data_IF_900136656593
#
_entry.id   IF_900136656593
#
_cell.length_a   1.000
_cell.length_b   1.000
_cell.length_c   1.000
_cell.angle_alpha   90.00
_cell.angle_beta   90.00
_cell.angle_gamma   90.00
#
_symmetry.space_group_name_H-M   'P 1'
#
loop_
_entity.id
_entity.type
_entity.pdbx_description
1 polymer ?
#
# COMPACT_ATOMS: atom_id res chain seq x y z
N UNK A 1 41.09 -30.71 -44.73
CA UNK A 1 41.91 -32.19 -44.08
C UNK A 1 40.60 -32.01 -42.77
N UNK A 2 39.34 -32.62 -42.30
CA UNK A 2 38.87 -32.23 -41.42
C UNK A 2 39.01 -33.13 -40.14
N UNK A 3 39.15 -32.94 -38.49
CA UNK A 3 37.76 -33.08 -37.81
C UNK A 3 38.66 -32.84 -36.42
N UNK A 4 37.04 -31.26 -35.76
CA UNK A 4 36.44 -31.78 -34.41
C UNK A 4 37.44 -32.58 -33.33
N UNK A 5 36.99 -32.08 -32.17
CA UNK A 5 35.77 -31.87 -30.90
C UNK A 5 36.35 -30.18 -30.50
N UNK A 6 35.61 -29.40 -29.62
CA UNK A 6 34.03 -29.47 -29.32
C UNK A 6 33.45 -30.53 -28.20
N UNK A 7 33.91 -29.87 -26.57
CA UNK A 7 33.20 -30.57 -25.53
C UNK A 7 33.51 -29.49 -24.10
N UNK A 8 32.74 -28.77 -23.62
CA UNK A 8 32.03 -28.37 -22.57
C UNK A 8 30.65 -27.25 -22.37
N UNK A 9 29.70 -28.48 -22.51
CA UNK A 9 28.33 -28.12 -22.18
C UNK A 9 27.52 -29.29 -21.78
N UNK A 10 27.91 -30.09 -21.07
CA UNK A 10 27.64 -31.38 -20.46
C UNK A 10 27.33 -31.08 -18.67
N UNK A 11 28.19 -30.69 -18.67
CA UNK A 11 28.29 -30.87 -16.74
C UNK A 11 27.04 -30.14 -16.39
N UNK A 12 26.63 -28.83 -16.27
CA UNK A 12 25.31 -28.46 -16.00
C UNK A 12 24.03 -28.83 -16.18
N UNK A 13 23.90 -29.46 -17.27
CA UNK A 13 22.07 -30.38 -16.91
C UNK A 13 22.65 -31.43 -16.15
N UNK A 14 23.64 -32.02 -15.92
CA UNK A 14 23.47 -33.34 -14.71
C UNK A 14 23.37 -33.10 -13.57
N UNK A 15 23.34 -32.32 -12.67
CA UNK A 15 23.14 -31.62 -11.48
C UNK A 15 21.69 -31.12 -11.50
N UNK A 16 20.92 -30.58 -12.10
CA UNK A 16 19.88 -30.04 -12.06
C UNK A 16 18.56 -31.37 -12.15
N UNK A 17 19.19 -32.41 -12.90
CA UNK A 17 18.47 -33.79 -12.94
C UNK A 17 17.96 -33.97 -11.85
N UNK A 18 19.62 -34.51 -11.24
CA UNK A 18 20.07 -35.43 -9.83
C UNK A 18 18.80 -34.74 -8.72
N UNK A 19 19.02 -33.23 -8.44
CA UNK A 19 18.37 -32.33 -7.38
C UNK A 19 16.51 -33.17 -7.74
N UNK A 20 16.35 -33.02 -9.03
CA UNK A 20 14.55 -33.56 -9.43
C UNK A 20 14.08 -34.94 -8.74
N UNK A 21 15.19 -35.55 -9.12
CA UNK A 21 15.16 -37.02 -9.08
C UNK A 21 14.85 -37.15 -7.65
N UNK A 22 16.10 -36.50 -6.42
CA UNK A 22 15.93 -36.80 -5.21
C UNK A 22 14.73 -36.60 -4.54
N UNK A 23 13.89 -35.60 -5.12
CA UNK A 23 12.70 -34.88 -4.50
C UNK A 23 11.67 -35.82 -4.23
N UNK A 24 11.63 -36.43 -5.86
CA UNK A 24 11.01 -37.24 -6.79
C UNK A 24 11.07 -38.89 -5.61
N UNK A 25 11.82 -39.12 -5.19
CA UNK A 25 12.52 -40.28 -4.50
C UNK A 25 11.97 -40.48 -3.19
N UNK A 26 11.88 -39.23 -2.55
CA UNK A 26 11.46 -38.53 -1.06
C UNK A 26 9.93 -38.55 -1.66
N UNK A 27 9.22 -38.14 -2.02
CA UNK A 27 7.92 -38.64 -2.59
C UNK A 27 7.21 -39.42 -2.91
N UNK A 28 7.99 -40.65 -3.41
CA UNK A 28 7.39 -42.08 -3.39
C UNK A 28 8.03 -42.73 -2.26
N UNK A 29 8.78 -42.86 -1.54
CA UNK A 29 8.72 -42.99 -0.20
C UNK A 29 7.92 -42.56 0.67
N UNK A 30 7.11 -41.41 0.68
CA UNK A 30 6.26 -40.72 1.43
C UNK A 30 4.60 -41.64 1.08
N UNK A 31 4.39 -42.16 -0.27
CA UNK A 31 3.44 -42.48 -0.55
C UNK A 31 3.41 -44.26 -0.51
N UNK A 32 4.54 -44.36 -0.66
CA UNK A 32 4.21 -45.98 -0.55
C UNK A 32 4.48 -46.22 1.10
N UNK A 33 4.57 -45.45 2.19
CA UNK A 33 4.22 -45.87 3.94
C UNK A 33 2.63 -45.58 3.92
N UNK A 34 1.78 -45.04 2.94
CA UNK A 34 0.46 -45.04 3.12
C UNK A 34 -0.14 -46.12 2.57
N UNK A 35 -0.15 -46.84 1.82
CA UNK A 35 -0.32 -48.27 1.39
C UNK A 35 -0.19 -49.42 2.34
N UNK A 36 0.03 -49.41 3.65
CA UNK A 36 -0.01 -50.57 4.23
C UNK A 36 -1.03 -50.60 5.43
N UNK A 37 -1.74 -49.39 6.25
CA UNK A 37 -3.10 -49.20 6.96
C UNK A 37 -4.19 -50.02 6.14
N UNK A 38 -4.27 -50.85 6.85
CA UNK A 38 -5.67 -51.90 6.51
C UNK A 38 -6.58 -51.72 7.22
N UNK A 39 -7.18 -50.76 7.71
CA UNK A 39 -8.49 -50.22 8.36
C UNK A 39 -9.47 -50.32 7.65
N UNK A 40 -10.12 -51.70 7.91
CA UNK A 40 -11.51 -52.50 7.78
C UNK A 40 -12.28 -51.94 7.97
N UNK A 41 -13.57 -51.45 7.14
CA UNK A 41 -15.06 -51.05 7.02
C UNK A 41 -15.63 -49.59 7.38
N UNK A 42 -15.81 -49.38 6.51
CA UNK A 42 -16.87 -48.15 5.98
C UNK A 42 -16.88 -47.77 4.52
N UNK A 43 -18.24 -47.87 3.98
CA UNK A 43 -18.90 -47.57 2.77
C UNK A 43 -18.51 -46.84 1.52
N UNK A 44 -18.82 -47.00 0.38
CA UNK A 44 -17.91 -45.78 -0.74
C UNK A 44 -17.69 -44.74 -0.82
N UNK A 45 -16.49 -44.58 -1.17
CA UNK A 45 -15.98 -43.47 -2.21
C UNK A 45 -16.66 -42.57 -3.38
N UNK A 46 -17.21 -41.34 -2.66
CA UNK A 46 -17.11 -40.71 -3.48
C UNK A 46 -16.35 -39.26 -3.42
N UNK A 47 -15.95 -38.90 -4.32
CA UNK A 47 -14.96 -37.48 -4.21
C UNK A 47 -13.26 -37.59 -3.30
N UNK A 48 -12.30 -37.99 -4.30
CA UNK A 48 -11.28 -38.25 -3.70
C UNK A 48 -10.17 -38.62 -5.35
N UNK A 49 -10.39 -37.85 -6.38
CA UNK A 49 -9.83 -37.69 -7.19
C UNK A 49 -9.67 -36.51 -7.88
N UNK A 50 -9.18 -35.78 -7.42
CA UNK A 50 -8.58 -34.22 -8.80
C UNK A 50 -7.89 -33.30 -8.22
N UNK A 51 -6.77 -33.52 -7.75
CA UNK A 51 -6.22 -32.14 -7.35
C UNK A 51 -4.93 -32.67 -8.52
N UNK A 52 -5.33 -32.19 -9.72
CA UNK A 52 -4.47 -31.95 -10.74
C UNK A 52 -3.36 -30.74 -10.31
N UNK A 53 -2.45 -30.75 -9.67
CA UNK A 53 -1.60 -29.61 -9.58
C UNK A 53 -0.91 -29.40 -11.20
N UNK A 54 -1.40 -28.67 -11.57
CA UNK A 54 -0.72 -27.96 -12.99
C UNK A 54 1.00 -27.94 -13.42
N UNK A 55 1.76 -28.04 -13.65
CA UNK A 55 2.99 -27.78 -13.97
C UNK A 55 3.41 -26.37 -13.70
N UNK A 56 2.55 -25.23 -13.40
CA UNK A 56 2.68 -24.03 -12.76
C UNK A 56 2.32 -23.85 -11.30
N UNK A 57 0.96 -24.93 -11.13
CA UNK A 57 1.15 -24.62 -9.47
C UNK A 57 2.69 -25.21 -8.50
N UNK A 58 3.39 -26.38 -9.35
CA UNK A 58 4.41 -27.00 -8.99
C UNK A 58 6.05 -25.81 -8.97
N UNK A 59 5.82 -25.24 -10.05
CA UNK A 59 6.91 -24.08 -10.59
C UNK A 59 6.67 -23.42 -9.14
N UNK A 60 5.04 -22.14 -9.41
CA UNK A 60 5.28 -21.36 -7.99
C UNK A 60 5.55 -22.06 -6.75
N UNK A 61 4.97 -23.84 -6.31
CA UNK A 61 5.71 -23.66 -4.85
C UNK A 61 7.49 -23.94 -5.22
N UNK A 62 7.70 -24.53 -5.93
CA UNK A 62 9.49 -24.68 -6.04
C UNK A 62 10.17 -23.70 -6.35
N UNK A 63 9.39 -22.36 -7.01
CA UNK A 63 9.68 -20.97 -7.03
C UNK A 63 9.61 -20.41 -5.40
N UNK A 64 8.16 -20.88 -4.74
CA UNK A 64 8.16 -20.21 -3.51
C UNK A 64 9.54 -20.97 -2.16
N UNK A 65 9.42 -21.87 -2.11
CA UNK A 65 10.66 -23.11 -1.24
C UNK A 65 12.43 -22.70 -1.76
N UNK A 66 12.58 -22.32 -3.09
CA UNK A 66 13.46 -22.07 -3.21
C UNK A 66 13.83 -20.33 -3.04
N UNK A 67 12.77 -19.67 -2.86
CA UNK A 67 12.74 -18.27 -2.10
C UNK A 67 13.24 -17.75 -0.57
N UNK A 68 12.90 -18.60 0.01
CA UNK A 68 13.27 -18.87 1.47
C UNK A 68 15.01 -19.18 1.34
N UNK A 69 15.58 -19.96 0.66
CA UNK A 69 17.01 -20.09 1.25
C UNK A 69 17.75 -19.24 0.34
N UNK A 70 17.14 -18.81 -1.21
CA UNK A 70 17.75 -17.48 -2.32
C UNK A 70 17.88 -16.00 -1.39
N UNK A 71 17.02 -16.09 -0.20
CA UNK A 71 17.09 -14.67 0.26
C UNK A 71 18.36 -14.53 1.19
N UNK A 72 19.17 -15.68 1.14
CA UNK A 72 20.36 -15.63 1.82
C UNK A 72 21.56 -16.00 1.08
N UNK A 73 21.36 -16.67 -0.27
CA UNK A 73 22.53 -16.47 -1.15
C UNK A 73 22.39 -15.31 -2.88
N UNK A 74 21.35 -14.39 -2.88
CA UNK A 74 21.75 -13.71 -3.63
C UNK A 74 22.63 -12.59 -3.67
N UNK A 75 23.64 -12.40 -4.54
CA UNK A 75 24.38 -11.11 -4.31
C UNK A 75 23.93 -10.04 -3.86
N UNK A 76 23.99 -9.56 -2.57
CA UNK A 76 23.31 -8.38 -2.04
C UNK A 76 23.86 -7.73 -2.36
N UNK A 77 23.35 -6.19 -2.71
CA UNK A 77 23.48 -4.72 -2.67
C UNK A 77 24.42 -4.46 -0.99
N UNK A 78 25.35 -3.46 -0.93
CA UNK A 78 25.51 -2.75 0.38
C UNK A 78 24.18 -2.40 1.13
N UNK A 79 23.19 -1.92 0.48
CA UNK A 79 22.20 -1.96 0.74
C UNK A 79 20.26 -2.51 1.13
N UNK A 80 21.08 -3.61 0.53
CA UNK A 80 19.87 -4.79 0.07
C UNK A 80 18.68 -4.92 -0.59
N UNK A 81 19.09 -4.10 -2.16
CA UNK A 81 18.55 -4.76 -3.27
C UNK A 81 18.42 -6.04 -3.73
N UNK A 82 17.77 -6.22 -4.54
CA UNK A 82 17.84 -7.95 -4.76
C UNK A 82 16.75 -7.64 -6.37
N UNK A 83 17.91 -7.81 -7.84
CA UNK A 83 17.53 -8.26 -8.80
C UNK A 83 17.15 -9.45 -9.02
N UNK A 84 16.27 -9.90 -9.58
CA UNK A 84 15.46 -11.01 -9.96
C UNK A 84 15.28 -11.17 -11.59
N UNK A 85 15.70 -10.60 -11.99
CA UNK A 85 15.27 -10.77 -13.66
C UNK A 85 16.37 -9.48 -14.62
N UNK A 86 18.25 -9.82 -14.33
CA UNK A 86 18.96 -8.97 -14.97
C UNK A 86 18.89 -8.48 -16.41
N UNK A 87 18.03 -9.59 -17.11
CA UNK A 87 18.19 -9.04 -18.25
C UNK A 87 16.75 -8.11 -19.14
N UNK A 88 15.82 -8.19 -17.95
CA UNK A 88 15.03 -7.14 -18.07
C UNK A 88 15.10 -5.75 -17.52
N UNK A 89 14.99 -5.01 -18.43
CA UNK A 89 15.25 -3.18 -18.25
C UNK A 89 14.50 -2.85 -17.34
N UNK A 90 14.57 -2.01 -16.56
CA UNK A 90 13.73 -1.56 -15.21
C UNK A 90 13.13 0.24 -15.99
N UNK A 91 12.27 0.12 -16.42
CA UNK A 91 11.34 1.13 -16.93
C UNK A 91 10.65 2.16 -15.67
N UNK A 92 10.20 1.28 -14.82
CA UNK A 92 9.20 1.41 -13.33
C UNK A 92 9.65 1.27 -12.19
N UNK A 93 9.92 2.82 -10.98
CA UNK A 93 10.39 2.37 -9.92
C UNK A 93 8.68 2.34 -9.17
N UNK A 94 8.09 1.52 -8.00
CA UNK A 94 7.23 1.61 -6.86
C UNK A 94 7.87 1.92 -5.83
N UNK A 95 7.48 3.26 -5.41
CA UNK A 95 7.68 3.59 -3.96
C UNK A 95 6.55 3.54 -2.98
N UNK A 96 6.46 2.18 -2.73
CA UNK A 96 5.79 2.25 -1.27
C UNK A 96 6.24 2.27 0.23
N UNK A 97 5.88 2.23 1.49
CA UNK A 97 6.17 1.96 2.50
C UNK A 97 5.08 2.39 3.35
N UNK A 98 5.04 2.10 4.54
CA UNK A 98 4.76 2.38 6.43
C UNK A 98 4.16 4.30 6.09
N UNK A 99 3.07 4.49 6.79
CA UNK A 99 2.49 5.74 7.06
C UNK A 99 3.82 6.21 7.60
N UNK A 100 4.05 8.19 7.10
CA UNK A 100 5.63 8.69 7.77
C UNK A 100 6.86 8.09 7.58
N UNK A 101 7.18 7.25 6.60
CA UNK A 101 8.34 6.50 6.13
C UNK A 101 8.92 7.68 5.11
N UNK A 102 8.19 8.60 5.00
CA UNK A 102 8.76 10.14 3.99
C UNK A 102 8.52 9.76 2.48
N UNK A 103 7.65 8.99 2.02
CA UNK A 103 7.31 8.47 0.67
C UNK A 103 7.08 8.94 -0.54
N UNK A 104 6.34 10.17 -0.10
CA UNK A 104 6.30 11.05 -0.76
C UNK A 104 7.34 12.57 -1.20
N UNK A 105 7.73 12.37 -0.54
CA UNK A 105 9.25 13.08 -0.77
C UNK A 105 9.84 12.20 -1.29
N UNK A 106 10.32 10.93 -0.77
CA UNK A 106 10.97 10.22 -1.99
C UNK A 106 10.72 9.93 -3.15
N UNK A 107 9.49 9.68 -3.57
CA UNK A 107 8.65 9.68 -5.23
C UNK A 107 9.60 10.55 -6.02
N UNK A 108 9.30 12.01 -5.24
CA UNK A 108 9.71 13.14 -6.09
C UNK A 108 11.23 13.68 -6.28
N UNK A 109 12.17 13.09 -5.40
CA UNK A 109 13.20 12.59 -5.76
C UNK A 109 13.85 12.10 -6.72
N UNK A 110 12.88 10.98 -6.52
CA UNK A 110 13.28 9.38 -7.83
C UNK A 110 12.79 10.00 -8.84
N UNK A 111 12.07 10.87 -9.07
CA UNK A 111 11.39 11.40 -10.25
C UNK A 111 12.27 12.36 -10.96
N UNK A 112 12.94 13.13 -10.33
CA UNK A 112 13.95 14.27 -10.16
C UNK A 112 15.06 13.59 -10.40
N UNK A 113 15.47 12.65 -10.05
CA UNK A 113 16.94 12.05 -10.45
C UNK A 113 17.08 11.14 -11.31
N UNK A 114 15.53 10.40 -11.88
CA UNK A 114 15.33 9.34 -12.88
C UNK A 114 14.29 9.84 -13.98
N UNK A 115 14.60 10.99 -14.91
CA UNK A 115 13.66 11.61 -15.83
C UNK A 115 13.05 9.87 -16.77
N UNK A 116 14.15 9.06 -17.22
CA UNK A 116 13.63 8.35 -17.97
C UNK A 116 12.80 7.20 -17.22
N UNK A 117 12.88 6.88 -16.68
CA UNK A 117 12.05 5.52 -15.27
C UNK A 117 10.62 6.58 -14.68
N UNK A 118 9.41 5.27 -15.14
CA UNK A 118 8.09 5.83 -14.69
C UNK A 118 7.92 5.74 -12.91
N UNK A 119 8.22 6.32 -12.10
CA UNK A 119 8.37 6.81 -10.67
C UNK A 119 6.76 6.94 -10.33
N UNK A 120 6.16 5.85 -9.77
CA UNK A 120 5.05 5.79 -8.87
C UNK A 120 4.64 5.40 -7.02
N UNK A 121 4.22 6.22 -6.71
CA UNK A 121 3.87 6.18 -5.26
C UNK A 121 2.66 5.28 -5.15
N UNK A 122 2.25 4.34 -6.02
CA UNK A 122 1.31 3.49 -6.09
C UNK A 122 1.47 1.68 -6.80
N UNK A 123 1.69 1.06 -6.33
CA UNK A 123 2.16 -0.47 -6.89
C UNK A 123 0.77 -1.24 -7.29
N UNK A 124 -0.34 -1.55 -6.70
CA UNK A 124 -1.46 -1.54 -7.00
C UNK A 124 -2.50 -1.20 -6.13
N UNK A 125 -1.68 -0.76 -4.84
CA UNK A 125 -2.65 -0.10 -4.38
C UNK A 125 -1.44 1.00 -3.57
N UNK A 126 -2.05 2.34 -3.24
CA UNK A 126 -1.44 3.45 -2.60
C UNK A 126 -0.41 3.12 -1.82
N UNK A 127 0.85 3.58 -1.91
CA UNK A 127 1.98 3.59 -0.88
C UNK A 127 2.15 2.80 0.70
N UNK A 128 0.75 3.13 1.47
CA UNK A 128 0.87 3.10 2.81
C UNK A 128 -0.32 1.61 3.18
N UNK A 129 -0.79 0.78 2.22
CA UNK A 129 -1.29 0.27 2.62
C UNK A 129 -1.24 -1.39 1.98
N UNK A 130 -1.78 -2.63 2.72
CA UNK A 130 -0.99 -3.48 2.26
C UNK A 130 -1.55 -4.29 0.61
N UNK A 131 -0.70 -4.67 0.14
CA UNK A 131 -0.78 -4.88 -1.36
C UNK A 131 -1.58 -6.22 -1.83
N UNK A 132 -1.93 -6.25 -2.57
CA UNK A 132 -3.18 -7.39 -2.59
C UNK A 132 -2.52 -8.61 -3.44
N UNK A 133 -2.44 -9.95 -3.46
CA UNK A 133 -2.05 -10.91 -4.40
C UNK A 133 -2.79 -10.63 -5.89
N UNK A 134 -1.73 -11.26 -7.10
CA UNK A 134 -2.30 -11.17 -8.42
C UNK A 134 -4.06 -12.42 -8.35
N UNK A 135 -4.22 -13.14 -7.87
CA UNK A 135 -5.72 -13.53 -7.60
C UNK A 135 -6.51 -13.20 -6.66
N UNK A 136 -6.23 -12.22 -5.72
CA UNK A 136 -7.45 -11.10 -5.07
C UNK A 136 -7.63 -9.87 -5.75
N UNK A 137 -6.65 -9.37 -6.97
CA UNK A 137 -6.54 -8.62 -7.98
C UNK A 137 -7.91 -9.25 -9.00
N UNK A 138 -7.78 -10.63 -9.73
CA UNK A 138 -8.27 -11.35 -10.35
C UNK A 138 -9.62 -11.31 -9.71
N UNK A 139 -9.60 -11.70 -8.69
CA UNK A 139 -10.77 -12.03 -7.80
C UNK A 139 -12.10 -10.95 -7.93
N UNK A 140 -11.42 -9.69 -7.36
CA UNK A 140 -12.29 -8.38 -7.04
C UNK A 140 -12.59 -8.06 -8.33
N UNK A 141 -12.08 -7.67 -9.60
CA UNK A 141 -12.12 -7.26 -10.65
C UNK A 141 -12.88 -8.19 -11.69
N UNK A 142 -12.89 -9.45 -11.72
CA UNK A 142 -14.01 -10.16 -12.02
C UNK A 142 -15.60 -10.09 -11.21
N UNK A 143 -15.61 -9.85 -10.28
CA UNK A 143 -16.57 -9.64 -8.98
C UNK A 143 -17.52 -8.49 -9.47
N UNK A 144 -16.50 -7.04 -9.89
CA UNK A 144 -17.22 -6.11 -10.04
C UNK A 144 -17.74 -5.95 -11.58
N UNK A 145 -17.28 -6.90 -12.28
CA UNK A 145 -18.15 -6.63 -13.48
C UNK A 145 -17.93 -5.39 -14.55
N UNK A 146 -17.98 -4.31 -13.97
CA UNK A 146 -17.67 -3.06 -15.09
C UNK A 146 -17.01 -1.98 -14.30
N UNK A 147 -16.33 -1.38 -15.17
CA UNK A 147 -15.50 -0.27 -15.44
C UNK A 147 -16.25 0.77 -14.33
N UNK A 148 -17.41 0.79 -14.41
CA UNK A 148 -18.31 1.69 -13.79
C UNK A 148 -18.29 2.29 -12.26
N UNK A 149 -18.41 0.43 -11.57
CA UNK A 149 -18.50 -0.02 -10.35
C UNK A 149 -16.79 0.06 -10.17
N UNK A 150 -15.92 -0.57 -10.90
CA UNK A 150 -14.55 0.34 -10.36
C UNK A 150 -14.51 0.64 -10.23
N UNK A 151 -14.93 2.54 -11.22
CA UNK A 151 -14.85 3.67 -10.38
C UNK A 151 -15.26 4.35 -9.28
N UNK A 152 -16.77 4.01 -9.02
CA UNK A 152 -17.15 4.08 -7.93
C UNK A 152 -16.88 3.78 -7.00
N UNK A 153 -15.84 2.34 -6.64
CA UNK A 153 -15.04 1.99 -5.48
C UNK A 153 -13.54 2.37 -5.09
N UNK A 154 -13.72 3.15 -5.85
CA UNK A 154 -11.94 3.94 -6.38
C UNK A 154 -11.01 2.77 -6.74
N UNK A 155 -11.20 1.86 -7.78
CA UNK A 155 -11.24 0.07 -7.80
C UNK A 155 -10.53 0.77 -9.74
N UNK A 156 -10.68 1.65 -10.34
CA UNK A 156 -10.34 1.81 -11.90
C UNK A 156 -8.60 1.92 -12.04
N UNK A 157 -7.95 1.55 -10.97
CA UNK A 157 -6.62 1.36 -11.25
C UNK A 157 -6.35 -0.37 -11.47
N UNK A 158 -7.00 -1.20 -10.51
CA UNK A 158 -7.13 -2.52 -10.39
C UNK A 158 -8.23 -2.89 -11.76
N UNK A 159 -8.97 -1.98 -12.22
CA UNK A 159 -9.72 -2.34 -13.50
C UNK A 159 -8.73 -2.27 -14.82
N UNK A 160 -7.98 -1.19 -14.90
CA UNK A 160 -6.80 -0.76 -15.81
C UNK A 160 -5.45 -1.99 -15.80
N UNK A 161 -5.55 -3.02 -14.86
CA UNK A 161 -4.91 -4.28 -14.66
C UNK A 161 -5.19 -5.33 -15.58
N UNK A 162 -6.65 -5.45 -15.48
CA UNK A 162 -7.57 -6.32 -15.97
C UNK A 162 -7.42 -6.39 -17.47
N UNK A 163 -7.39 -5.05 -17.60
CA UNK A 163 -7.89 -4.62 -19.66
C UNK A 163 -6.23 -5.37 -20.30
N UNK A 164 -5.13 -5.75 -19.24
CA UNK A 164 -3.79 -6.28 -19.72
C UNK A 164 -4.13 -7.45 -19.83
N UNK A 165 -3.95 -8.36 -20.88
CA UNK A 165 -3.69 -9.69 -21.22
C UNK A 165 -2.68 -10.97 -20.10
N UNK A 166 -2.27 -9.83 -19.35
CA UNK A 166 -0.93 -10.24 -18.42
C UNK A 166 -1.04 -9.76 -17.38
N UNK A 167 -1.83 -9.91 -16.38
CA UNK A 167 -1.35 -9.09 -15.07
C UNK A 167 -0.36 -9.31 -14.43
N UNK A 168 0.20 -10.87 -14.09
CA UNK A 168 1.50 -10.91 -13.71
C UNK A 168 2.73 -10.24 -14.80
N UNK A 169 2.61 -10.48 -15.60
CA UNK A 169 3.34 -9.54 -17.04
C UNK A 169 3.72 -8.03 -16.42
N UNK A 170 2.73 -7.55 -16.05
CA UNK A 170 2.33 -6.21 -15.93
C UNK A 170 2.95 -5.53 -14.85
N UNK A 171 4.50 -6.00 -14.15
CA UNK A 171 5.19 -5.71 -13.24
C UNK A 171 6.12 -6.35 -13.58
N UNK A 172 7.01 -7.01 -14.76
CA UNK A 172 8.03 -7.71 -15.14
C UNK A 172 8.98 -6.79 -15.22
N UNK A 173 8.88 -5.51 -15.51
CA UNK A 173 9.82 -4.63 -15.70
C UNK A 173 9.70 -3.17 -14.72
N UNK A 174 8.90 -3.62 -13.59
CA UNK A 174 9.37 -3.15 -12.44
C UNK A 174 9.94 -3.23 -10.97
N UNK A 175 10.13 -2.47 -10.54
CA UNK A 175 11.00 -2.39 -9.04
C UNK A 175 10.22 -2.16 -8.28
N UNK A 176 10.16 -2.89 -7.15
CA UNK A 176 9.28 -2.37 -6.32
C UNK A 176 10.13 -1.78 -4.90
N UNK A 177 10.46 -0.68 -3.85
CA UNK A 177 10.79 -0.33 -3.13
C UNK A 177 10.30 0.28 -1.86
N UNK A 178 10.23 -0.23 -1.02
CA UNK A 178 9.56 -0.11 0.14
C UNK A 178 10.42 0.33 1.26
N UNK A 179 9.68 1.26 2.05
CA UNK A 179 10.47 1.99 3.27
C UNK A 179 9.67 2.31 4.43
N UNK A 180 10.43 1.56 5.66
CA UNK A 180 10.36 1.11 6.68
C UNK A 180 10.88 1.98 7.58
N UNK A 181 10.18 2.43 8.64
CA UNK A 181 10.45 3.81 9.31
C UNK A 181 11.20 2.41 10.55
N UNK A 182 12.27 3.06 11.94
CA UNK A 182 12.12 2.12 12.71
C UNK A 182 10.82 2.10 13.94
N UNK A 183 10.45 1.48 14.89
CA UNK A 183 9.03 0.82 15.32
C UNK A 183 8.68 1.96 16.38
N UNK A 184 9.64 2.20 16.92
CA UNK A 184 9.59 3.17 18.07
C UNK A 184 9.39 4.64 17.54
N UNK A 185 10.16 4.79 16.32
CA UNK A 185 9.73 6.62 15.78
C UNK A 185 8.75 6.67 14.79
N UNK A 186 8.39 5.24 14.15
CA UNK A 186 7.00 4.69 13.73
C UNK A 186 5.72 5.21 14.62
N UNK A 187 5.43 4.09 15.78
CA UNK A 187 4.62 4.15 16.75
C UNK A 187 4.26 5.63 16.91
N UNK A 188 5.18 6.38 17.44
CA UNK A 188 5.65 8.00 17.57
C UNK A 188 4.86 8.32 16.82
N UNK A 189 5.62 8.42 15.49
CA UNK A 189 5.04 9.72 14.29
C UNK A 189 3.22 9.34 14.01
N UNK A 190 2.80 7.70 14.30
CA UNK A 190 1.35 7.32 13.83
C UNK A 190 0.89 7.81 15.35
N UNK A 191 1.19 7.90 16.58
CA UNK A 191 0.07 8.17 17.49
C UNK A 191 0.29 9.87 17.53
N UNK A 192 1.38 10.72 16.96
CA UNK A 192 1.02 12.33 16.68
C UNK A 192 0.07 12.57 15.56
N UNK A 193 0.14 11.77 14.59
CA UNK A 193 -0.75 12.02 13.41
C UNK A 193 -1.37 10.82 13.02
N UNK A 194 -2.18 10.18 13.47
CA UNK A 194 -2.65 8.49 13.52
C UNK A 194 -3.57 8.91 11.73
N UNK A 195 -3.28 8.90 10.36
CA UNK A 195 -3.95 9.10 9.33
C UNK A 195 -4.70 7.88 8.93
N UNK A 196 -6.10 8.32 8.85
CA UNK A 196 -7.20 7.30 8.62
C UNK A 196 -7.55 6.78 9.94
N UNK A 197 -7.27 7.08 11.17
CA UNK A 197 -7.55 6.28 12.30
C UNK A 197 -8.36 7.20 12.88
N UNK A 198 -9.89 7.66 12.73
CA UNK A 198 -10.37 8.72 13.59
C UNK A 198 -10.72 8.57 14.55
N UNK A 199 -10.85 7.42 15.26
CA UNK A 199 -10.77 6.83 16.96
C UNK A 199 -9.30 7.02 17.53
N UNK A 200 -8.51 7.02 17.27
CA UNK A 200 -6.90 7.47 17.85
C UNK A 200 -6.63 9.21 17.41
N UNK A 201 -7.70 9.57 17.14
CA UNK A 201 -7.53 11.13 17.57
C UNK A 201 -8.09 11.33 18.65
N UNK A 202 -7.83 12.49 19.28
CA UNK A 202 -8.53 13.11 20.16
C UNK A 202 -8.34 14.97 20.15
N UNK A 203 -9.37 14.86 20.19
CA UNK A 203 -9.26 16.77 19.45
C UNK A 203 -9.66 17.46 21.59
N UNK A 204 -8.99 18.72 21.01
CA UNK A 204 -9.50 19.54 22.53
C UNK A 204 -10.30 21.07 21.50
N UNK A 205 -11.10 21.77 22.15
CA UNK A 205 -11.35 22.51 21.79
C UNK A 205 -10.23 23.34 22.36
N UNK A 206 -9.33 24.25 21.18
CA UNK A 206 -8.61 25.50 21.68
C UNK A 206 -9.28 26.29 23.01
N UNK A 207 -9.18 26.50 23.79
CA UNK A 207 -9.57 27.88 24.74
C UNK A 207 -8.62 29.09 24.36
N UNK A 208 -9.13 29.61 23.42
CA UNK A 208 -8.58 30.75 23.33
C UNK A 208 -9.90 32.08 24.09
N UNK A 209 -9.13 33.34 24.85
CA UNK A 209 -9.51 33.93 25.62
C UNK A 209 -10.02 34.79 24.14
N UNK A 210 -11.14 34.24 23.21
CA UNK A 210 -11.75 34.92 22.15
C UNK A 210 -13.08 35.48 22.53
N UNK A 211 -13.19 36.45 22.77
CA UNK A 211 -14.55 37.59 22.92
C UNK A 211 -15.09 36.31 21.70
N UNK A 212 -16.46 36.51 22.45
CA UNK A 212 -17.16 35.62 21.31
C UNK A 212 -17.81 36.59 20.64
N UNK A 213 -17.30 36.84 19.37
CA UNK A 213 -18.06 37.81 18.07
C UNK A 213 -18.99 36.87 17.85
N UNK A 214 -20.64 37.13 17.54
CA UNK A 214 -21.46 36.32 17.55
C UNK A 214 -21.22 37.03 15.98
N UNK A 215 -21.35 35.61 15.44
CA UNK A 215 -21.19 35.09 14.09
C UNK A 215 -22.30 34.50 14.05
N UNK A 216 -23.31 35.66 13.14
CA UNK A 216 -24.87 35.32 13.13
C UNK A 216 -24.62 33.96 12.32
N UNK A 217 -25.82 32.96 12.81
CA UNK A 217 -25.97 31.87 12.18
C UNK A 217 -26.53 31.94 10.93
N UNK A 218 -26.04 31.60 9.61
CA UNK A 218 -26.39 31.59 8.40
C UNK A 218 -27.76 30.32 8.47
N UNK A 219 -28.91 31.12 7.98
CA UNK A 219 -30.52 30.33 8.10
C UNK A 219 -29.87 29.08 6.84
N UNK A 220 -29.52 28.47 6.77
CA UNK A 220 -29.52 27.47 5.49
C UNK A 220 -30.69 26.49 5.49
N UNK A 221 -31.75 26.82 4.35
CA UNK A 221 -32.41 26.13 3.60
C UNK A 221 -32.90 25.66 2.72
N UNK A 222 -31.64 24.13 3.33
CA UNK A 222 -31.52 23.42 2.34
C UNK A 222 -32.57 22.51 1.33
N UNK A 223 -33.46 23.25 1.05
CA UNK A 223 -34.40 22.20 0.11
C UNK A 223 -34.54 23.50 -1.07
N UNK A 224 -33.32 23.99 -1.67
CA UNK A 224 -33.44 24.92 -3.14
C UNK A 224 -32.41 24.06 -3.85
N UNK A 225 -31.02 24.03 -3.41
CA UNK A 225 -30.22 23.20 -4.15
C UNK A 225 -29.91 22.11 -4.72
N UNK A 226 -31.14 21.08 -4.76
CA UNK A 226 -31.36 19.43 -4.80
C UNK A 226 -32.06 19.65 -6.79
N UNK A 227 -32.71 20.55 -6.70
CA UNK A 227 -33.89 20.63 -7.97
C UNK A 227 -33.20 21.38 -9.25
N UNK A 228 -31.91 21.83 -9.29
CA UNK A 228 -31.64 22.98 -10.76
C UNK A 228 -30.83 21.65 -11.68
N UNK A 229 -30.52 20.34 -11.19
CA UNK A 229 -29.23 19.95 -11.89
C UNK A 229 -30.13 18.63 -12.50
N UNK A 230 -31.67 18.86 -13.49
CA UNK A 230 -32.03 17.87 -13.78
C UNK A 230 -32.59 18.12 -15.13
N UNK A 231 -32.51 18.86 -16.16
CA UNK A 231 -32.51 19.54 -17.62
C UNK A 231 -32.67 18.05 -18.19
N UNK A 232 -33.32 17.58 -18.87
CA UNK A 232 -33.31 16.01 -19.93
C UNK A 232 -32.18 17.05 -21.00
N UNK A 233 -31.49 16.36 -21.40
CA UNK A 233 -31.14 16.37 -22.95
C UNK A 233 -31.58 15.09 -23.87
N UNK A 234 -32.59 15.73 -24.15
CA UNK A 234 -33.27 14.62 -25.73
C UNK A 234 -32.41 15.12 -26.62
N UNK A 235 -31.97 13.54 -27.28
CA UNK A 235 -31.31 13.63 -28.57
C UNK A 235 -32.50 13.51 -29.95
N UNK A 236 -32.42 14.68 -30.29
CA UNK A 236 -32.90 14.68 -31.59
C UNK A 236 -32.39 15.23 -33.01
N UNK A 237 -31.72 14.73 -34.19
CA UNK A 237 -30.66 14.62 -35.20
C UNK A 237 -31.65 15.35 -36.42
N UNK A 238 -30.24 15.63 -36.89
CA UNK A 238 -30.17 16.09 -38.36
C UNK A 238 -30.13 18.02 -38.38
N UNK A 239 -29.32 18.60 -39.35
CA UNK A 239 -29.79 19.88 -39.34
C UNK A 239 -27.95 20.89 -39.65
N UNK A 240 -27.42 20.68 -41.33
CA UNK A 240 -26.21 21.57 -41.91
C UNK A 240 -26.55 22.77 -41.47
N UNK A 241 -25.03 23.30 -41.80
CA UNK A 241 -25.36 25.16 -42.18
C UNK A 241 -24.61 26.10 -41.29
N UNK A 242 -23.58 27.11 -41.90
CA UNK A 242 -22.87 27.52 -41.15
C UNK A 242 -23.33 29.70 -41.14
N UNK A 243 -23.24 29.98 -40.02
CA UNK A 243 -23.01 31.13 -40.08
C UNK A 243 -22.22 31.73 -38.54
N UNK A 244 -21.32 32.69 -39.05
CA UNK A 244 -20.29 33.07 -37.61
C UNK A 244 -21.22 33.81 -36.89
N UNK A 245 -20.49 34.21 -35.71
CA UNK A 245 -21.19 35.13 -34.52
C UNK A 245 -19.84 35.65 -33.85
N UNK A 246 -19.52 37.01 -34.08
CA UNK A 246 -18.63 37.43 -33.18
C UNK A 246 -19.41 37.89 -31.39
N UNK A 247 -18.75 38.05 -30.57
CA UNK A 247 -19.29 38.36 -29.74
C UNK A 247 -17.51 39.35 -29.27
N UNK A 248 -18.38 40.70 -27.99
CA UNK A 248 -17.26 41.09 -28.10
C UNK A 248 -16.30 41.20 -27.15
N UNK A 249 -15.30 42.01 -27.21
CA UNK A 249 -14.09 42.09 -25.65
C UNK A 249 -14.71 43.35 -24.85
N UNK A 250 -15.30 42.68 -23.33
CA UNK A 250 -15.45 43.91 -22.75
C UNK A 250 -14.35 43.27 -21.30
N UNK A 251 -13.36 44.24 -21.18
CA UNK A 251 -12.21 44.43 -20.11
C UNK A 251 -12.67 45.03 -19.09
N UNK A 252 -13.22 44.52 -17.97
CA UNK A 252 -13.35 45.51 -16.72
C UNK A 252 -12.25 44.87 -15.70
N UNK A 253 -11.75 45.53 -15.48
CA UNK A 253 -10.46 45.55 -14.57
C UNK A 253 -10.89 46.14 -13.13
N UNK A 254 -11.30 45.09 -12.32
CA UNK A 254 -11.40 45.66 -10.80
C UNK A 254 -10.21 45.28 -9.98
N UNK A 255 -9.15 46.11 -9.73
CA UNK A 255 -8.21 45.81 -9.35
C UNK A 255 -8.13 46.83 -7.77
N UNK A 256 -8.85 45.28 -7.13
CA UNK A 256 -9.15 44.80 -6.04
C UNK A 256 -8.07 44.27 -5.23
N UNK A 257 -6.94 44.92 -4.28
CA UNK A 257 -6.19 44.24 -3.75
C UNK A 257 -6.20 43.78 -2.63
N UNK A 258 -7.01 42.69 -2.56
CA UNK A 258 -7.20 41.76 -1.03
C UNK A 258 -6.16 41.33 -0.40
N UNK A 259 -6.15 42.37 0.37
CA UNK A 259 -5.35 41.32 1.45
C UNK A 259 -5.27 40.35 1.65
N UNK A 260 -4.34 39.45 1.65
CA UNK A 260 -4.32 37.73 1.83
C UNK A 260 -4.85 37.97 2.92
N UNK A 261 -6.18 36.39 2.82
CA UNK A 261 -6.73 36.04 3.84
C UNK A 261 -5.68 35.53 4.74
N UNK A 262 -5.68 36.10 6.30
CA UNK A 262 -4.61 35.11 6.93
C UNK A 262 -5.54 34.14 7.12
N UNK A 263 -4.76 32.96 6.65
CA UNK A 263 -5.26 31.30 6.67
C UNK A 263 -6.12 31.25 8.14
N UNK A 264 -7.54 30.90 8.19
CA UNK A 264 -7.63 29.90 8.97
C UNK A 264 -7.41 29.18 9.73
N UNK A 265 -6.18 28.57 9.67
CA UNK A 265 -5.04 27.48 9.43
C UNK A 265 -4.58 26.96 10.94
N UNK A 266 -4.84 28.16 11.75
CA UNK A 266 -4.58 27.97 13.31
C UNK A 266 -6.44 27.11 13.73
N UNK A 267 -6.58 26.49 13.25
CA UNK A 267 -7.19 25.50 13.51
C UNK A 267 -8.21 25.35 14.81
N UNK A 268 -9.44 25.60 14.79
CA UNK A 268 -10.05 25.76 16.08
C UNK A 268 -10.10 24.74 17.22
N UNK A 269 -8.99 23.32 16.84
CA UNK A 269 -9.07 22.47 17.58
C UNK A 269 -7.49 21.71 17.40
N UNK A 270 -6.28 21.92 18.57
CA UNK A 270 -5.29 20.86 18.60
C UNK A 270 -5.53 19.58 18.57
N UNK A 271 -4.93 18.66 17.99
CA UNK A 271 -4.95 17.10 18.51
C UNK A 271 -4.07 17.67 19.52
N UNK A 272 -4.68 17.41 20.59
CA UNK A 272 -3.54 16.59 21.78
C UNK A 272 -2.78 15.33 21.47
N UNK A 273 -1.89 15.45 21.68
CA UNK A 273 -0.85 13.56 21.82
C UNK A 273 -1.60 12.40 22.78
N UNK A 274 -2.51 11.93 22.41
CA UNK A 274 -2.85 10.55 23.42
C UNK A 274 -2.18 10.34 24.34
N UNK A 275 -2.42 9.71 25.45
CA UNK A 275 -1.37 9.36 25.92
C UNK A 275 -0.99 8.14 25.68
N UNK A 276 0.54 7.43 25.33
CA UNK A 276 0.89 6.41 24.62
C UNK A 276 0.29 5.40 24.55
N UNK A 277 -0.45 5.33 26.43
CA UNK A 277 -0.78 3.75 26.52
C UNK A 277 -2.48 3.49 25.82
N UNK A 278 -3.24 4.78 25.99
CA UNK A 278 -4.33 4.46 25.57
C UNK A 278 -3.97 4.89 23.75
N UNK A 279 -3.29 5.25 23.22
CA UNK A 279 -2.99 5.06 21.87
C UNK A 279 -2.49 3.64 21.07
N UNK A 280 -2.14 2.85 22.00
CA UNK A 280 -1.28 1.56 21.71
C UNK A 280 -2.63 0.68 21.96
N UNK A 281 -3.39 0.70 23.13
CA UNK A 281 -4.13 -0.02 23.53
C UNK A 281 -5.75 0.39 23.38
N UNK A 282 -5.37 0.64 21.91
CA UNK A 282 -6.89 1.36 21.48
C UNK A 282 -7.34 0.10 20.31
N UNK A 283 -8.00 -0.05 20.12
CA UNK A 283 -8.23 -1.42 18.89
C UNK A 283 -8.66 -0.88 17.91
N UNK A 284 -8.03 -1.20 16.31
CA UNK A 284 -7.78 -1.17 15.53
C UNK A 284 -9.13 -1.27 14.34
N UNK A 285 -10.11 -0.61 14.83
CA UNK A 285 -11.28 -0.84 14.18
C UNK A 285 -12.26 0.51 14.40
N UNK A 286 -13.30 0.92 13.61
CA UNK A 286 -14.44 1.75 13.92
C UNK A 286 -15.29 1.25 15.44
N UNK A 287 -15.25 1.39 16.09
CA UNK A 287 -16.00 1.44 17.45
C UNK A 287 -17.50 2.24 16.92
N UNK A 288 -18.41 1.31 17.25
CA UNK A 288 -19.99 1.64 16.95
C UNK A 288 -20.24 1.83 15.42
N UNK A 289 -19.57 1.75 14.68
CA UNK A 289 -19.28 1.24 13.08
C UNK A 289 -20.10 -0.56 13.07
N UNK A 290 -21.49 -0.18 12.89
CA UNK A 290 -22.00 -1.47 12.27
C UNK A 290 -21.81 -1.56 10.55
N UNK A 291 -21.78 -2.60 10.19
CA UNK A 291 -21.16 -3.10 8.89
C UNK A 291 -23.00 -4.27 9.08
N UNK A 292 -24.03 -3.11 9.02
CA UNK A 292 -25.57 -3.67 8.93
C UNK A 292 -25.23 -4.50 7.22
N UNK A 293 -24.73 -4.35 6.87
CA UNK A 293 -24.20 -4.66 4.77
C UNK A 293 -22.98 -5.58 5.05
N UNK A 294 -22.29 -7.11 4.89
CA UNK A 294 -21.03 -7.34 5.20
C UNK A 294 -21.29 -7.87 3.52
N UNK A 295 -22.81 -8.09 2.95
CA UNK A 295 -22.94 -8.73 1.85
C UNK A 295 -21.91 -7.87 0.70
N UNK A 296 -21.47 -6.86 0.79
CA UNK A 296 -20.78 -6.43 -0.24
C UNK A 296 -19.32 -7.33 -0.27
N UNK A 297 -18.75 -7.90 -1.23
CA UNK A 297 -17.74 -8.83 -1.76
C UNK A 297 -16.74 -8.19 -1.64
N UNK A 298 -16.76 -6.84 -1.90
CA UNK A 298 -15.29 -5.49 -2.20
C UNK A 298 -15.96 -4.46 -1.63
N UNK A 299 -14.61 -4.25 -0.24
CA UNK A 299 -14.48 -3.20 0.29
C UNK A 299 -14.17 -1.96 -0.39
N UNK A 300 -13.96 -0.60 0.06
CA UNK A 300 -13.50 0.38 -0.41
C UNK A 300 -12.11 0.28 -0.61
N UNK A 301 -11.59 0.73 -2.20
CA UNK A 301 -10.16 0.26 -2.67
C UNK A 301 -9.76 -0.92 -2.73
N UNK A 302 -10.60 -1.91 -2.96
CA UNK A 302 -10.49 -2.94 -3.08
C UNK A 302 -10.43 -4.25 -2.29
N UNK A 303 -10.07 -3.84 -0.84
CA UNK A 303 -9.81 -5.22 -0.32
C UNK A 303 -11.01 -5.74 0.53
N UNK A 304 -10.48 -7.11 0.55
CA UNK A 304 -11.68 -7.85 1.56
C UNK A 304 -11.72 -7.78 2.98
N UNK A 305 -10.51 -7.05 3.67
CA UNK A 305 -10.22 -7.13 4.79
C UNK A 305 -9.78 -5.72 5.09
N UNK A 306 -10.82 -4.42 4.96
CA UNK A 306 -10.63 -2.93 5.85
C UNK A 306 -11.94 -3.03 6.87
N UNK A 307 -11.72 -2.26 7.37
CA UNK A 307 -13.48 -1.40 8.18
C UNK A 307 -13.27 -0.25 8.29
N UNK A 308 -13.98 0.76 7.62
CA UNK A 308 -15.44 0.68 7.16
C UNK A 308 -15.12 -0.13 5.93
N UNK A 309 -15.96 -0.93 5.39
CA UNK A 309 -16.12 -1.95 4.29
C UNK A 309 -16.50 -0.39 3.00
N UNK A 310 -17.62 0.17 3.64
CA UNK A 310 -18.26 1.47 2.40
C UNK A 310 -17.78 2.34 2.96
N UNK A 311 -17.32 3.38 1.90
CA UNK A 311 -17.20 5.07 2.07
C UNK A 311 -17.99 5.53 2.83
N UNK A 312 -18.27 5.55 4.32
CA UNK A 312 -18.94 6.74 4.75
C UNK A 312 -17.88 7.50 5.21
N UNK A 313 -18.62 8.74 4.16
CA UNK A 313 -18.21 10.46 3.80
C UNK A 313 -19.08 11.05 5.52
N UNK A 314 -19.93 9.98 5.48
CA UNK A 314 -20.71 11.54 7.04
C UNK A 314 -20.42 10.35 8.20
N UNK A 315 -19.64 9.40 8.73
CA UNK A 315 -19.16 8.61 9.63
C UNK A 315 -18.33 9.89 9.95
N UNK A 316 -18.22 10.56 11.49
CA UNK A 316 -17.91 11.22 12.72
C UNK A 316 -17.89 10.77 13.59
N UNK A 317 -16.67 10.30 13.90
CA UNK A 317 -16.72 9.50 15.65
C UNK A 317 -17.74 10.68 16.54
N UNK A 318 -17.75 10.38 17.57
CA UNK A 318 -19.41 11.18 18.30
C UNK A 318 -18.62 12.50 18.62
N UNK A 319 -16.93 12.21 18.94
CA UNK A 319 -16.17 13.84 19.84
C UNK A 319 -16.03 14.69 18.81
N UNK A 320 -15.84 14.08 17.36
CA UNK A 320 -15.79 14.72 16.26
C UNK A 320 -17.22 15.62 15.91
N UNK A 321 -18.11 15.03 15.93
CA UNK A 321 -19.29 15.43 15.52
C UNK A 321 -19.30 17.15 16.83
N UNK A 322 -19.27 17.20 17.83
CA UNK A 322 -19.12 18.25 18.11
C UNK A 322 -18.34 19.78 17.39
N UNK A 323 -17.24 19.45 16.31
CA UNK A 323 -16.96 20.49 15.94
C UNK A 323 -17.80 20.66 14.35
N UNK A 324 -18.51 21.62 14.47
CA UNK A 324 -18.52 22.44 13.54
C UNK A 324 -18.32 22.29 11.66
N UNK A 325 -19.54 21.14 10.80
CA UNK A 325 -19.11 20.94 9.33
C UNK A 325 -18.05 21.94 8.54
N UNK A 326 -18.37 22.96 8.47
CA UNK A 326 -17.05 24.02 7.64
C UNK A 326 -15.84 23.21 8.33
N UNK A 327 -15.11 23.10 9.99
CA UNK A 327 -14.28 23.15 10.62
C UNK A 327 -13.78 21.35 9.77
N UNK A 328 -14.72 20.47 9.26
CA UNK A 328 -14.13 19.24 9.59
C UNK A 328 -13.46 19.12 7.94
N UNK A 329 -13.98 19.80 6.97
CA UNK A 329 -13.08 20.03 5.98
C UNK A 329 -11.70 20.61 5.98
N UNK A 330 -11.62 21.30 7.51
CA UNK A 330 -9.79 21.67 7.60
C UNK A 330 -9.42 20.41 8.40
N UNK A 331 -9.97 19.71 9.08
CA UNK A 331 -9.64 18.42 10.09
C UNK A 331 -8.67 17.74 8.80
N UNK A 332 -7.32 17.29 9.43
CA UNK A 332 -6.48 16.50 8.66
C UNK A 332 -7.31 15.38 7.95
N UNK A 333 -6.94 14.94 6.53
CA UNK A 333 -7.22 13.60 5.48
C UNK A 333 -7.88 12.37 6.38
N UNK A 334 -7.28 12.41 7.54
CA UNK A 334 -7.65 11.06 8.73
C UNK A 334 -9.10 11.17 9.42
N UNK A 335 -9.99 11.96 9.04
CA UNK A 335 -11.18 12.04 9.98
C UNK A 335 -12.16 11.70 9.06
N UNK A 336 -11.89 11.94 7.43
CA UNK A 336 -13.25 11.96 6.41
C UNK A 336 -13.32 10.47 5.64
N UNK A 337 -12.46 9.98 5.68
CA UNK A 337 -12.02 8.86 4.72
C UNK A 337 -11.29 7.92 6.09
N UNK A 338 -12.12 7.01 6.95
CA UNK A 338 -11.55 6.11 8.03
C UNK A 338 -11.31 4.93 7.07
N UNK A 339 -10.21 4.32 7.66
CA UNK A 339 -9.64 2.72 6.79
C UNK A 339 -8.84 2.29 7.93
N UNK A 340 -8.63 0.94 8.62
CA UNK A 340 -8.04 0.41 9.25
C UNK A 340 -8.21 -1.20 8.67
N UNK A 341 -6.73 -1.27 8.25
CA UNK A 341 -6.35 -2.76 7.44
C UNK A 341 -6.71 -3.74 8.59
N UNK A 342 -7.43 -4.94 8.20
CA UNK A 342 -7.87 -6.14 9.03
C UNK A 342 -6.48 -7.44 9.11
N UNK A 343 -7.32 -8.50 9.96
CA UNK A 343 -6.26 -9.79 9.54
C UNK A 343 -7.10 -10.53 8.21
N UNK A 344 -6.62 -10.82 7.76
CA UNK A 344 -7.17 -12.07 6.99
C UNK A 344 -8.40 -12.89 6.87
N UNK A 345 -8.51 -12.94 8.20
CA UNK A 345 -9.70 -13.52 9.01
C UNK A 345 -10.88 -12.14 8.97
N UNK A 346 -10.71 -11.12 8.80
CA UNK A 346 -11.67 -10.07 8.50
C UNK A 346 -11.47 -9.49 10.11
N UNK A 347 -10.45 -10.12 10.97
CA UNK A 347 -10.40 -9.62 12.65
C UNK A 347 -9.86 -7.96 12.73
N UNK A 348 -10.03 -7.43 13.09
CA UNK A 348 -8.84 -6.21 13.89
C UNK A 348 -7.83 -6.55 14.57
N UNK A 349 -6.54 -5.77 14.64
CA UNK A 349 -5.83 -6.02 14.79
C UNK A 349 -5.86 -5.99 16.39
N UNK A 350 -4.91 -6.97 17.57
CA UNK A 350 -4.70 -6.55 18.72
C UNK A 350 -3.93 -4.88 19.25
N UNK A 351 -3.45 -4.97 18.29
CA UNK A 351 -2.75 -3.67 18.52
C UNK A 351 -1.37 -3.23 17.70
N UNK A 352 -1.22 -1.84 17.11
CA UNK A 352 -0.84 -1.30 15.68
C UNK A 352 0.54 -1.91 15.90
N UNK A 353 1.48 -2.80 17.19
CA UNK A 353 2.52 -3.88 16.32
C UNK A 353 2.06 -4.84 15.68
N UNK A 354 1.13 -5.49 15.55
CA UNK A 354 0.56 -6.84 14.98
C UNK A 354 0.15 -6.23 13.48
N UNK A 355 -0.77 -5.25 13.15
CA UNK A 355 -0.85 -4.45 12.29
C UNK A 355 0.70 -4.42 11.70
N UNK A 356 1.55 -3.99 12.15
CA UNK A 356 3.10 -3.31 11.46
C UNK A 356 3.84 -5.07 10.87
N UNK A 357 3.33 -5.93 12.09
CA UNK A 357 4.01 -6.95 11.76
C UNK A 357 3.51 -7.55 10.66
N UNK A 358 2.24 -7.38 10.18
CA UNK A 358 1.36 -7.99 9.18
C UNK A 358 1.71 -7.51 8.14
N UNK A 359 2.05 -5.96 7.50
CA UNK A 359 2.37 -4.99 6.78
C UNK A 359 3.64 -5.14 6.41
N UNK A 360 5.32 -5.87 7.10
CA UNK A 360 6.35 -6.08 6.87
C UNK A 360 6.04 -7.83 6.28
N UNK A 361 5.40 -8.62 6.68
CA UNK A 361 4.86 -9.97 5.92
C UNK A 361 4.22 -9.99 4.47
N UNK A 362 3.09 -8.62 4.47
CA UNK A 362 2.39 -9.01 3.26
C UNK A 362 3.34 -7.69 2.00
N UNK A 363 4.86 -6.93 2.42
CA UNK A 363 5.57 -6.45 1.67
C UNK A 363 6.64 -7.52 0.89
N UNK A 364 7.06 -8.33 2.01
CA UNK A 364 7.59 -9.48 1.68
C UNK A 364 6.99 -10.73 0.63
N UNK A 365 5.81 -10.40 0.81
CA UNK A 365 4.90 -11.31 -0.05
C UNK A 365 5.29 -10.93 -1.63
N UNK A 366 5.08 -9.71 -2.03
CA UNK A 366 5.41 -9.22 -3.30
C UNK A 366 5.96 -9.60 -4.14
N UNK A 367 7.54 -10.01 -3.75
CA UNK A 367 8.28 -10.26 -4.85
C UNK A 367 8.20 -11.96 -5.06
N UNK A 368 7.49 -12.34 -4.35
CA UNK A 368 7.13 -14.21 -4.53
C UNK A 368 5.59 -14.31 -4.86
N UNK A 369 4.90 -12.97 -4.76
CA UNK A 369 3.39 -13.20 -5.67
C UNK A 369 3.33 -12.69 -7.00
N UNK A 370 3.96 -11.22 -6.95
CA UNK A 370 4.09 -10.63 -8.68
C UNK A 370 5.53 -10.97 -8.92
N UNK A 371 5.36 -10.89 -10.34
CA UNK A 371 7.35 -10.71 -11.20
C UNK A 371 7.47 -9.50 -11.46
N UNK A 372 8.79 -10.05 -10.82
CA UNK A 372 8.95 -8.09 -10.92
C UNK A 372 10.26 -8.60 -11.50
N UNK A 373 11.23 -7.47 -11.73
CA UNK A 373 12.45 -7.37 -12.20
C UNK A 373 13.71 -7.07 -11.01
N UNK A 374 13.12 -6.17 -10.19
CA UNK A 374 14.06 -6.28 -9.25
C UNK A 374 13.04 -5.61 -7.42
N UNK A 375 13.81 -5.59 -6.38
CA UNK A 375 12.95 -5.59 -4.83
C UNK A 375 13.91 -4.71 -3.98
N UNK A 376 13.48 -4.09 -3.68
CA UNK A 376 14.66 -3.70 -2.25
C UNK A 376 13.78 -3.43 -0.96
N UNK A 377 14.11 -3.34 0.20
CA UNK A 377 13.19 -2.78 1.83
C UNK A 377 14.52 -2.09 2.20
N UNK A 378 14.10 -0.72 2.89
CA UNK A 378 14.96 0.06 3.45
C UNK A 378 14.58 0.58 4.71
N UNK A 379 15.60 0.35 5.52
CA UNK A 379 15.33 1.80 7.13
C UNK A 379 15.25 2.86 6.66
N UNK A 380 14.04 3.66 6.74
CA UNK A 380 14.16 5.44 6.88
C UNK A 380 14.91 6.24 7.01
N UNK A 381 15.30 5.71 8.46
CA UNK A 381 16.48 6.31 9.04
C UNK A 381 17.54 6.11 8.06
N UNK A 382 18.04 5.19 7.94
CA UNK A 382 19.59 4.71 6.89
C UNK A 382 19.21 5.64 5.84
N UNK A 383 18.40 6.04 5.15
CA UNK A 383 17.94 6.80 3.94
C UNK A 383 18.13 8.34 4.32
N UNK A 384 17.76 8.78 5.44
CA UNK A 384 18.11 10.15 5.69
C UNK A 384 19.53 10.98 5.67
N UNK A 385 20.54 9.44 6.38
CA UNK A 385 22.05 9.54 6.36
C UNK A 385 22.69 9.23 4.67
N UNK A 386 22.17 8.35 4.32
CA UNK A 386 23.25 8.11 2.93
C UNK A 386 21.96 8.16 1.66
N UNK A 387 21.19 9.34 1.57
CA UNK A 387 20.55 9.28 -0.10
C UNK A 387 21.50 9.31 -1.32
N UNK A 388 22.60 9.60 -1.06
CA UNK A 388 23.49 9.24 -2.55
C UNK A 388 24.06 7.92 -2.21
N UNK A 389 24.18 7.10 -1.28
CA UNK A 389 23.98 5.76 -1.65
C UNK A 389 23.33 4.92 -2.32
N UNK A 390 21.70 5.00 -1.99
CA UNK A 390 20.48 4.56 -2.63
C UNK A 390 20.14 5.12 -3.74
N UNK A 391 20.85 6.13 -4.23
CA UNK A 391 20.73 6.98 -6.01
C UNK A 391 21.90 6.18 -6.56
N UNK A 392 22.41 6.04 -6.20
CA UNK A 392 23.80 5.28 -6.63
C UNK A 392 23.60 3.98 -7.13
N UNK A 393 23.05 3.16 -5.97
CA UNK A 393 22.69 1.40 -6.27
C UNK A 393 21.53 1.67 -7.31
N UNK A 394 20.02 2.74 -7.27
CA UNK A 394 19.01 2.22 -7.54
C UNK A 394 19.69 2.71 -9.28
N UNK A 395 20.37 3.63 -9.48
CA UNK A 395 21.35 3.82 -10.90
C UNK A 395 22.00 2.97 -11.65
N UNK A 396 22.75 2.51 -10.43
CA UNK A 396 23.35 1.13 -11.29
C UNK A 396 21.93 -0.28 -11.68
N UNK A 397 21.73 -0.27 -10.67
CA UNK A 397 19.92 -1.52 -11.15
C UNK A 397 19.47 -1.65 -12.19
N UNK A 398 19.45 -0.11 -12.08
CA UNK A 398 18.38 0.70 -13.54
C UNK A 398 19.00 1.04 -14.45
N UNK A 399 20.39 0.62 -14.72
CA UNK A 399 21.32 1.14 -16.03
C UNK A 399 21.02 2.87 -16.08
N UNK A 400 20.93 3.82 -15.05
CA UNK A 400 20.38 4.85 -15.28
C UNK A 400 21.35 6.15 -14.48
N UNK A 401 21.93 7.05 -14.92
CA UNK A 401 22.90 8.18 -14.24
C UNK A 401 21.62 8.79 -13.69
N UNK A 402 22.19 9.14 -12.27
CA UNK A 402 21.79 10.05 -11.30
C UNK A 402 21.71 11.97 -11.69
N UNK A 403 20.80 11.87 -12.21
CA UNK A 403 20.29 13.20 -13.09
C UNK A 403 19.87 14.56 -12.32
N UNK A 404 19.89 14.71 -10.73
CA UNK A 404 19.57 15.19 -9.66
C UNK A 404 20.38 15.89 -8.79
N UNK A 405 20.34 17.31 -8.15
CA UNK A 405 21.15 17.35 -6.90
C UNK A 405 20.87 16.66 -5.76
N UNK A 406 21.75 15.97 -5.26
CA UNK A 406 22.01 15.01 -4.27
C UNK A 406 20.84 15.65 -3.15
N UNK A 407 20.18 15.50 -2.00
CA UNK A 407 19.84 16.40 -0.79
C UNK A 407 20.96 15.80 -0.06
N UNK A 408 21.17 16.76 0.90
CA UNK A 408 22.28 16.62 2.09
C UNK A 408 21.80 15.99 2.84
N UNK A 409 22.27 15.26 3.67
CA UNK A 409 22.28 14.65 4.48
C UNK A 409 21.28 14.97 5.89
N UNK A 410 19.86 14.53 6.26
CA UNK A 410 19.24 15.08 7.53
C UNK A 410 19.47 14.53 8.60
N UNK A 411 20.11 15.47 9.18
CA UNK A 411 20.32 14.87 11.25
C UNK A 411 19.17 15.70 11.64
N UNK A 412 18.19 14.60 11.28
CA UNK A 412 16.93 14.58 11.87
C UNK A 412 17.08 13.89 13.20
N UNK A 413 17.25 14.77 14.62
CA UNK A 413 17.11 14.15 15.94
C UNK A 413 15.61 13.04 16.36
N UNK A 414 16.13 11.37 16.66
CA UNK A 414 14.66 11.09 16.90
C UNK A 414 14.49 11.35 17.74
N UNK A 415 12.52 10.90 18.26
CA UNK A 415 12.22 11.56 18.91
C UNK A 415 12.49 11.01 20.51
N UNK A 416 12.30 11.48 21.55
CA UNK A 416 12.97 11.75 22.80
C UNK A 416 11.22 10.97 23.01
N UNK A 417 11.73 9.46 23.96
CA UNK A 417 10.94 8.46 23.83
C UNK A 417 10.74 7.99 25.44
N UNK A 418 9.74 8.15 26.23
CA UNK A 418 9.78 7.71 27.63
C UNK A 418 10.34 5.67 28.30
N UNK A 419 10.36 5.76 28.92
CA UNK A 419 11.41 3.71 28.79
C UNK A 419 10.17 3.29 29.10
N UNK A 420 8.85 3.83 29.48
CA UNK A 420 7.90 2.67 29.89
C UNK A 420 7.40 2.41 28.16
N UNK A 421 7.37 3.20 27.56
CA UNK A 421 6.83 3.62 25.89
C UNK A 421 7.98 2.61 25.00
N UNK A 422 9.48 2.47 25.47
CA UNK A 422 10.35 1.56 24.54
C UNK A 422 10.32 0.35 25.29
N UNK A 423 10.19 0.06 26.31
CA UNK A 423 9.71 -1.41 27.47
C UNK A 423 8.58 -1.99 26.49
N UNK A 424 7.47 -1.23 26.16
CA UNK A 424 6.69 -1.26 25.37
C UNK A 424 6.71 -2.30 24.26
N UNK A 425 7.11 -1.57 23.38
CA UNK A 425 7.14 -2.12 21.89
C UNK A 425 8.29 -2.73 21.93
N UNK A 426 9.63 -3.01 22.77
CA UNK A 426 10.41 -3.80 23.06
C UNK A 426 9.71 -4.92 23.07
N UNK A 427 8.73 -5.50 24.25
CA UNK A 427 8.04 -6.33 24.34
C UNK A 427 6.87 -6.68 23.69
N UNK A 428 6.63 -5.60 22.58
CA UNK A 428 5.05 -6.28 21.82
C UNK A 428 5.60 -6.09 20.20
N UNK A 429 6.61 -5.65 20.02
CA UNK A 429 7.24 -5.87 18.64
C UNK A 429 7.24 -7.59 17.83
N UNK A 430 7.23 -7.94 16.47
CA UNK A 430 7.63 -9.03 16.07
C UNK A 430 9.47 -8.68 15.55
N UNK A 431 9.81 -8.90 16.53
CA UNK A 431 11.44 -9.00 15.95
C UNK A 431 11.66 -9.71 15.20
N UNK A 432 11.14 -11.15 14.68
CA UNK A 432 11.58 -11.72 13.79
C UNK A 432 11.33 -11.03 12.43
N UNK A 433 10.09 -9.90 12.27
CA UNK A 433 9.67 -9.43 11.23
C UNK A 433 10.41 -8.03 11.11
N UNK A 434 10.90 -7.24 12.29
CA UNK A 434 11.59 -6.11 11.87
C UNK A 434 13.18 -6.30 11.40
N UNK A 435 13.73 -7.67 11.80
CA UNK A 435 15.11 -7.91 11.14
C UNK A 435 15.09 -8.05 10.11
N UNK A 436 13.84 -8.48 9.25
CA UNK A 436 13.62 -8.25 7.99
C UNK A 436 13.90 -7.37 7.01
N UNK A 437 13.75 -5.86 8.10
CA UNK A 437 13.70 -4.76 7.16
C UNK A 437 15.25 -3.96 8.38
N UNK A 438 15.94 -4.83 8.45
CA UNK A 438 17.37 -4.09 8.92
C UNK A 438 16.87 -3.58 10.74
N UNK A 439 15.99 -3.90 11.47
CA UNK A 439 15.84 -3.53 13.16
C UNK A 439 16.41 -4.39 13.74
N UNK A 440 16.84 -4.27 14.66
CA UNK A 440 17.05 -4.84 16.18
C UNK A 440 16.64 -4.27 17.45
N UNK A 441 16.47 -5.49 18.00
CA UNK A 441 16.04 -4.97 19.38
C UNK A 441 17.18 -4.11 20.01
N UNK A 442 16.74 -3.30 20.46
CA UNK A 442 18.07 -1.93 21.13
C UNK A 442 18.91 -1.30 20.38
N UNK A 443 19.10 -1.02 18.63
CA UNK A 443 19.14 -0.31 18.14
C UNK A 443 19.02 1.44 18.39
#
# INVERSE_FOLDING_TARGET
>A
MKTVQRNRIFEWFACGAIIVLVTLSNYASLLGTLSSYNIGGLPETKYLTDVILTEESLVSQTRRSQWILTLQNANQSVLGVRVFSPRIAIDRIHLIGERHSGTSYFTKLLKECFPNIQVSDVFVNGKHWMQPSPEDVRRVVTMIGSKDVAQELDLLSWWNLRERDDIEKSFQSSMVIALFRDPYQWVEAMRRKPHHWPNHLVFRPIQGNYSVVDIPQPVYDARKDFQSSRTQRKMDSSGTTASGFRLPEESTTFGGKVMGGGSIQKSFVEHELLNWTAFVGKNLYLDSYHEDNRDSVVCQKGYTYISPCHRNMTYVPYDIQKIPRAFLRHLFASANDPVYELTKEGKPFGHILQLRAAKIRNVFQIPVEWNLAAFAAFPYERLLHDVAGLLGEIGKVTNQTVNCAVPKSSNKAPYMLPDPFQVWIGKNADWGMERLIGYDQGQ
#
